data_IF_886426356441
#
_entry.id   IF_886426356441
#
_cell.length_a   1.000
_cell.length_b   1.000
_cell.length_c   1.000
_cell.angle_alpha   90.00
_cell.angle_beta   90.00
_cell.angle_gamma   90.00
#
_symmetry.space_group_name_H-M   'P 1'
#
loop_
_entity.id
_entity.type
_entity.pdbx_description
1 polymer ?
#
# COMPACT_ATOMS: atom_id res chain seq x y z
N UNK A 1 -10.95 -14.77 -9.70
CA UNK A 1 -10.69 -13.08 -9.09
C UNK A 1 -10.41 -12.14 -9.80
N UNK A 2 -11.47 -10.74 -10.16
CA UNK A 2 -11.32 -9.75 -10.84
C UNK A 2 -10.52 -8.61 -10.45
N UNK A 3 -9.40 -9.09 -11.35
CA UNK A 3 -8.48 -7.74 -10.74
C UNK A 3 -8.81 -6.43 -11.92
N UNK A 4 -9.02 -5.21 -11.42
CA UNK A 4 -9.10 -4.30 -12.03
C UNK A 4 -8.18 -3.53 -12.20
N UNK A 5 -8.30 -2.09 -13.09
CA UNK A 5 -6.90 -1.03 -12.63
C UNK A 5 -7.34 0.13 -12.62
N UNK A 6 -7.01 0.51 -12.02
CA UNK A 6 -7.69 2.40 -11.51
C UNK A 6 -6.66 3.00 -11.67
N UNK A 7 -7.02 4.47 -12.55
CA UNK A 7 -5.58 5.48 -12.48
C UNK A 7 -5.59 6.46 -10.94
N UNK A 8 -4.25 6.52 -10.89
CA UNK A 8 -3.49 7.19 -10.21
C UNK A 8 -4.68 8.45 -9.35
N UNK A 9 -4.42 9.18 -10.34
CA UNK A 9 -5.93 10.63 -10.16
C UNK A 9 -6.77 9.60 -9.58
N UNK A 10 -7.71 9.01 -9.69
CA UNK A 10 -8.75 8.75 -8.88
C UNK A 10 -8.62 7.92 -7.78
N UNK A 11 -7.82 7.47 -7.56
CA UNK A 11 -7.09 6.38 -6.08
C UNK A 11 -6.33 7.79 -5.31
N UNK A 12 -5.75 8.77 -5.45
CA UNK A 12 -5.57 10.11 -4.83
C UNK A 12 -6.48 10.85 -4.33
N UNK A 13 -7.98 11.13 -5.47
CA UNK A 13 -9.00 11.66 -5.01
C UNK A 13 -9.80 10.92 -3.92
N UNK A 14 -9.67 9.92 -4.20
CA UNK A 14 -10.78 9.29 -3.11
C UNK A 14 -9.59 9.11 -1.58
N UNK A 15 -8.27 9.05 -2.00
CA UNK A 15 -7.54 9.12 -0.68
C UNK A 15 -7.51 10.68 -0.07
N UNK A 16 -7.58 11.62 -0.97
CA UNK A 16 -8.07 13.17 -0.12
C UNK A 16 -9.55 13.12 0.41
N UNK A 17 -10.32 12.47 -0.17
CA UNK A 17 -11.94 12.55 0.30
C UNK A 17 -11.77 11.77 1.54
N UNK A 18 -11.37 10.74 1.35
CA UNK A 18 -11.68 9.79 2.61
C UNK A 18 -11.19 10.62 3.80
N UNK A 19 -9.68 10.81 3.54
CA UNK A 19 -9.11 11.18 4.32
C UNK A 19 -9.10 12.95 5.08
N UNK A 20 -10.22 13.51 4.56
CA UNK A 20 -10.21 15.05 4.49
C UNK A 20 -8.81 15.85 4.38
N UNK A 21 -8.20 15.39 3.39
CA UNK A 21 -6.47 16.32 3.46
C UNK A 21 -6.10 17.81 2.84
N UNK A 22 -7.65 18.42 2.47
CA UNK A 22 -7.77 19.69 2.35
C UNK A 22 -7.56 20.08 1.31
N UNK A 23 -6.47 19.56 0.43
CA UNK A 23 -5.80 19.46 -0.93
C UNK A 23 -5.67 18.63 -1.25
N UNK A 24 -5.64 18.51 -2.61
CA UNK A 24 -5.11 17.28 -3.81
C UNK A 24 -3.78 17.62 -3.62
N UNK A 25 -3.48 16.22 -3.60
CA UNK A 25 -2.27 15.67 -3.83
C UNK A 25 -1.45 15.98 -4.81
N UNK A 26 -0.64 17.16 -5.29
CA UNK A 26 -0.05 17.85 -6.04
C UNK A 26 0.87 17.30 -6.80
N UNK A 27 0.27 16.81 -8.34
CA UNK A 27 0.89 15.92 -9.18
C UNK A 27 0.19 14.47 -8.91
N UNK A 28 0.47 13.46 -10.19
CA UNK A 28 -0.46 11.76 -10.47
C UNK A 28 0.31 11.01 -9.88
N UNK A 29 1.21 11.47 -8.68
CA UNK A 29 2.19 10.66 -7.84
C UNK A 29 2.06 10.51 -6.48
N UNK A 30 1.34 9.44 -6.55
CA UNK A 30 1.03 8.50 -5.13
C UNK A 30 2.34 7.91 -4.79
N UNK A 31 2.94 8.58 -4.51
CA UNK A 31 4.65 8.47 -3.94
C UNK A 31 4.42 8.57 -2.61
N UNK A 32 5.09 7.86 -1.66
CA UNK A 32 5.50 8.02 -0.39
C UNK A 32 5.61 9.00 0.81
N UNK A 33 6.83 9.84 0.09
CA UNK A 33 6.88 11.48 0.55
C UNK A 33 5.70 12.29 0.35
N UNK A 34 5.12 12.53 -0.97
CA UNK A 34 4.07 13.41 -1.17
C UNK A 34 3.14 13.32 -0.02
N UNK A 35 2.10 10.96 0.28
CA UNK A 35 0.86 11.19 1.04
C UNK A 35 1.74 11.76 2.49
N UNK A 36 2.72 11.15 2.72
CA UNK A 36 3.62 12.08 4.22
C UNK A 36 3.41 13.17 4.13
N UNK A 37 3.78 14.30 3.49
CA UNK A 37 3.51 15.70 3.97
C UNK A 37 2.17 16.23 3.24
N UNK A 38 1.34 15.40 2.87
CA UNK A 38 -0.09 15.79 2.33
C UNK A 38 -0.80 14.99 4.24
N UNK A 39 -0.13 13.86 4.20
CA UNK A 39 -0.82 13.49 5.89
C UNK A 39 -0.75 14.40 7.37
N UNK A 40 0.48 15.03 7.32
CA UNK A 40 1.23 15.79 7.98
C UNK A 40 1.01 17.31 7.99
N UNK A 41 0.40 18.21 6.85
CA UNK A 41 -0.34 19.14 6.32
C UNK A 41 -1.62 19.05 6.80
N UNK A 42 -1.97 17.95 6.76
CA UNK A 42 -3.58 17.70 7.11
C UNK A 42 -3.74 17.61 8.89
N UNK A 43 -1.89 17.48 9.46
CA UNK A 43 -2.09 17.59 11.06
C UNK A 43 -2.75 15.60 11.36
N UNK A 44 -3.08 14.80 10.02
CA UNK A 44 -2.99 13.37 10.15
C UNK A 44 -1.36 12.96 10.17
N UNK A 45 -0.58 12.49 11.60
CA UNK A 45 0.21 11.96 11.98
C UNK A 45 0.60 10.20 11.43
N UNK A 46 1.14 10.14 10.54
CA UNK A 46 1.45 8.49 9.82
C UNK A 46 2.83 8.12 10.97
N UNK A 47 2.24 7.30 11.99
CA UNK A 47 3.58 7.16 13.03
C UNK A 47 4.05 6.03 12.01
N UNK A 48 5.77 5.94 11.76
CA UNK A 48 6.68 5.32 11.31
C UNK A 48 7.42 4.18 12.08
N UNK A 49 7.71 3.17 11.93
CA UNK A 49 7.90 2.00 12.59
C UNK A 49 8.77 1.32 11.87
N UNK A 50 10.09 1.00 12.16
CA UNK A 50 11.31 -0.06 11.38
C UNK A 50 10.64 -1.53 11.83
N UNK A 51 10.48 -1.99 10.25
CA UNK A 51 10.51 -3.00 10.00
C UNK A 51 11.97 -4.48 11.10
N UNK A 52 11.30 -5.05 11.60
CA UNK A 52 12.22 -5.65 12.33
C UNK A 52 13.49 -6.64 11.22
N UNK A 53 14.72 -7.28 11.15
CA UNK A 53 15.65 -8.00 10.50
C UNK A 53 15.26 -7.29 8.45
N UNK A 54 14.71 -6.47 8.26
CA UNK A 54 14.33 -5.89 6.79
C UNK A 54 15.66 -6.06 6.08
N UNK A 55 17.33 -5.54 7.26
CA UNK A 55 18.27 -5.98 6.23
C UNK A 55 18.93 -6.92 6.03
N UNK A 56 18.38 -7.70 6.85
CA UNK A 56 18.34 -9.08 6.73
C UNK A 56 18.00 -10.16 5.34
N UNK A 57 16.23 -9.42 5.66
CA UNK A 57 15.64 -9.63 4.25
C UNK A 57 16.22 -9.29 3.17
N UNK A 58 16.29 -7.60 3.03
CA UNK A 58 17.42 -7.44 1.80
C UNK A 58 18.77 -7.73 1.10
N UNK A 59 19.00 -8.47 2.12
CA UNK A 59 20.51 -9.32 2.06
C UNK A 59 20.32 -10.87 1.68
N UNK A 60 18.88 -11.02 1.06
CA UNK A 60 18.18 -12.56 1.34
C UNK A 60 18.90 -13.66 2.32
N UNK A 61 19.42 -12.95 3.83
CA UNK A 61 19.59 -13.86 4.72
C UNK A 61 18.50 -14.40 5.47
N UNK A 62 17.51 -13.82 5.37
CA UNK A 62 16.16 -14.70 5.87
C UNK A 62 15.02 -14.33 4.68
N UNK A 63 14.32 -15.20 4.37
CA UNK A 63 12.81 -14.75 4.02
C UNK A 63 11.65 -14.84 4.92
N UNK A 64 11.05 -13.78 4.27
CA UNK A 64 9.59 -13.47 4.89
C UNK A 64 8.71 -14.00 4.21
N UNK A 65 8.02 -14.95 4.84
CA UNK A 65 6.56 -16.20 4.30
C UNK A 65 5.11 -14.82 3.47
N UNK A 66 4.63 -15.20 3.12
CA UNK A 66 3.59 -14.42 2.36
C UNK A 66 2.68 -14.35 3.51
N UNK A 67 2.05 -14.97 4.09
CA UNK A 67 1.35 -14.76 5.51
C UNK A 67 2.03 -13.61 6.78
N UNK A 68 2.93 -13.81 6.92
CA UNK A 68 3.88 -12.84 7.46
C UNK A 68 3.90 -11.76 7.14
N UNK A 69 4.15 -11.80 5.83
CA UNK A 69 4.13 -10.04 5.01
C UNK A 69 2.80 -9.37 5.02
N UNK A 70 1.73 -10.17 4.59
CA UNK A 70 0.36 -9.84 5.02
C UNK A 70 -0.17 -9.33 6.93
N UNK A 71 0.55 -9.85 7.18
CA UNK A 71 0.19 -9.93 9.13
C UNK A 71 1.15 -8.79 9.39
N UNK A 72 2.58 -8.43 8.57
CA UNK A 72 3.21 -7.05 8.75
C UNK A 72 2.67 -5.80 8.05
N UNK A 73 2.19 -5.83 6.99
CA UNK A 73 1.54 -5.08 6.29
C UNK A 73 -0.02 -4.21 6.78
N UNK A 74 -1.05 -5.19 7.29
CA UNK A 74 -2.33 -5.09 8.00
C UNK A 74 -1.90 -4.93 9.57
N UNK A 75 -1.17 -5.64 10.35
CA UNK A 75 -1.03 -5.62 11.65
C UNK A 75 -2.15 -5.79 12.41
N UNK A 76 -3.42 -6.46 11.85
CA UNK A 76 -4.66 -6.73 12.57
C UNK A 76 -5.30 -5.55 12.40
N UNK A 77 -4.80 -4.05 11.79
CA UNK A 77 -5.79 -2.95 11.98
C UNK A 77 -6.96 -2.92 10.99
N UNK A 78 -7.19 -3.63 9.56
CA UNK A 78 -8.04 -3.50 8.91
C UNK A 78 -8.77 -4.88 8.71
N UNK A 79 -10.23 -4.91 8.37
CA UNK A 79 -10.63 -5.88 8.09
C UNK A 79 -10.36 -6.92 6.88
N UNK A 80 -10.72 -8.39 6.54
CA UNK A 80 -10.19 -8.87 5.59
C UNK A 80 -11.41 -8.93 4.16
N UNK A 81 -12.01 -7.66 4.60
CA UNK A 81 -13.28 -7.34 3.24
C UNK A 81 -13.19 -6.46 2.32
N UNK A 82 -13.97 -5.68 1.86
CA UNK A 82 -14.10 -4.75 0.89
C UNK A 82 -13.10 -4.53 -0.29
N UNK A 83 -12.88 -3.74 -0.87
CA UNK A 83 -12.00 -2.96 -2.12
C UNK A 83 -10.55 -2.79 -1.28
N UNK A 84 -9.31 -3.29 -1.91
CA UNK A 84 -8.16 -3.08 -1.59
C UNK A 84 -7.79 -2.22 -3.03
N UNK A 85 -7.14 -0.82 -2.83
CA UNK A 85 -6.09 -0.16 -3.82
C UNK A 85 -5.06 -0.55 -3.49
N UNK A 86 -3.71 -1.32 -4.21
CA UNK A 86 -2.37 -1.56 -3.94
C UNK A 86 -2.00 -0.65 -5.26
N UNK A 87 -0.68 -0.09 -4.72
CA UNK A 87 0.12 0.38 -5.73
C UNK A 87 1.80 0.06 -5.52
N UNK A 88 2.52 -0.34 -6.11
CA UNK A 88 4.28 -0.87 -5.92
C UNK A 88 4.85 0.31 -6.87
N UNK A 89 5.99 -0.23 -7.52
CA UNK A 89 6.78 0.65 -8.42
C UNK A 89 6.67 0.62 -9.59
N UNK A 90 5.87 -1.22 -9.72
CA UNK A 90 5.61 -1.43 -11.40
C UNK A 90 4.42 -0.29 -11.74
N UNK A 91 3.35 0.19 -10.90
CA UNK A 91 2.28 0.94 -10.99
C UNK A 91 2.89 2.11 -11.89
N UNK A 92 4.04 3.09 -11.27
CA UNK A 92 4.55 4.09 -11.65
C UNK A 92 4.53 4.11 -13.16
N UNK A 93 5.16 3.30 -13.95
CA UNK A 93 5.08 3.00 -15.46
C UNK A 93 3.65 3.64 -16.36
N UNK A 94 2.81 2.98 -15.67
CA UNK A 94 1.27 3.71 -16.73
C UNK A 94 0.25 4.29 -15.59
N UNK A 95 0.50 4.38 -14.67
CA UNK A 95 0.18 5.19 -13.54
C UNK A 95 -1.06 4.55 -13.51
N UNK A 96 -1.28 3.36 -13.14
CA UNK A 96 -2.54 2.17 -12.81
C UNK A 96 -2.18 1.66 -11.51
N UNK A 97 -3.17 1.84 -10.78
CA UNK A 97 -3.08 1.00 -9.28
C UNK A 97 -3.82 -0.19 -9.54
N UNK A 98 -3.95 -1.46 -9.20
CA UNK A 98 -4.61 -2.64 -8.68
C UNK A 98 -5.74 -2.38 -7.84
N UNK A 99 -7.25 -2.66 -8.28
CA UNK A 99 -8.22 -2.79 -7.42
C UNK A 99 -8.57 -4.25 -7.54
N UNK A 100 -8.52 -4.77 -6.24
CA UNK A 100 -9.08 -5.94 -5.62
C UNK A 100 -10.13 -6.28 -5.11
N UNK A 101 -10.42 -6.95 -4.63
CA UNK A 101 -11.27 -7.78 -3.30
C UNK A 101 -10.03 -7.85 -2.40
N UNK A 102 -10.38 -7.51 -0.88
CA UNK A 102 -9.26 -7.71 0.30
C UNK A 102 -9.02 -9.23 0.24
N UNK A 103 -10.69 -9.96 -0.40
CA UNK A 103 -10.40 -12.06 -0.03
C UNK A 103 -9.61 -12.23 -1.34
N UNK A 104 -9.06 -11.45 -2.19
CA UNK A 104 -8.26 -12.49 -3.19
C UNK A 104 -6.46 -11.51 -3.04
N UNK A 105 -6.63 -11.01 -1.97
CA UNK A 105 -5.28 -10.60 -1.74
C UNK A 105 -4.09 -11.82 -1.59
N UNK A 106 -4.30 -12.69 -1.40
CA UNK A 106 -3.37 -13.49 -1.17
C UNK A 106 -3.47 -14.11 -2.49
N UNK A 107 -4.25 -14.72 -3.41
CA UNK A 107 -3.86 -15.11 -4.79
C UNK A 107 -3.16 -13.96 -5.54
N UNK A 108 -3.81 -12.54 -5.25
CA UNK A 108 -3.70 -11.84 -6.27
C UNK A 108 -1.32 -11.45 -5.93
N UNK A 109 -1.36 -12.04 -4.52
CA UNK A 109 0.15 -11.43 -3.99
C UNK A 109 0.62 -12.86 -4.86
N UNK A 110 0.47 -13.98 -4.69
CA UNK A 110 1.04 -15.65 -4.95
C UNK A 110 1.08 -16.01 -6.03
N UNK A 111 0.09 -15.60 -7.02
CA UNK A 111 -0.40 -15.90 -8.54
C UNK A 111 -0.54 -15.13 -9.51
N UNK A 112 -1.18 -14.10 -9.32
CA UNK A 112 -1.48 -13.11 -10.28
C UNK A 112 -0.46 -12.21 -10.41
N UNK A 113 0.26 -11.46 -9.74
CA UNK A 113 1.15 -10.40 -9.37
C UNK A 113 2.00 -10.97 -10.30
N UNK A 114 3.30 -11.96 -9.96
CA UNK A 114 4.14 -12.69 -10.69
C UNK A 114 3.74 -12.68 -11.74
N UNK A 115 2.22 -13.44 -12.13
CA UNK A 115 2.27 -13.19 -13.94
C UNK A 115 2.46 -12.00 -14.70
N UNK A 116 1.31 -11.23 -14.14
CA UNK A 116 1.32 -9.99 -14.39
C UNK A 116 2.69 -8.79 -14.85
N UNK A 117 3.05 -8.67 -13.37
CA UNK A 117 4.72 -8.15 -13.65
C UNK A 117 5.82 -8.57 -13.83
N UNK A 118 5.95 -10.14 -13.98
CA UNK A 118 7.13 -11.35 -13.86
C UNK A 118 8.01 -11.09 -13.06
N UNK A 119 7.90 -10.43 -12.03
CA UNK A 119 8.20 -10.77 -10.52
C UNK A 119 7.77 -10.92 -9.60
N UNK A 120 7.84 -11.57 -8.40
CA UNK A 120 7.64 -11.54 -6.84
C UNK A 120 6.90 -10.53 -6.41
N UNK A 121 5.95 -10.51 -5.26
CA UNK A 121 5.35 -9.23 -4.88
C UNK A 121 5.91 -8.53 -3.88
N UNK A 122 7.04 -9.66 -3.29
CA UNK A 122 7.92 -9.24 -2.10
C UNK A 122 9.26 -9.20 -2.70
N UNK A 123 9.03 -7.92 -2.37
CA UNK A 123 10.57 -6.99 -3.29
C UNK A 123 10.94 -5.59 -2.35
N UNK A 124 12.30 -5.41 -2.08
CA UNK A 124 12.38 -4.01 -1.29
C UNK A 124 12.03 -2.89 -2.39
N UNK A 125 10.96 -2.69 -3.10
CA UNK A 125 10.10 -1.70 -3.52
C UNK A 125 8.94 -1.15 -2.60
N UNK A 126 8.73 -0.06 -2.98
CA UNK A 126 8.04 1.19 -2.01
C UNK A 126 6.42 0.44 -2.56
N UNK A 127 5.48 0.62 -1.55
CA UNK A 127 3.98 -0.20 -1.50
C UNK A 127 3.54 0.66 -0.86
N UNK A 128 1.68 0.61 -1.56
CA UNK A 128 1.10 1.72 -0.57
C UNK A 128 0.07 0.80 -0.86
N UNK A 129 -0.88 0.49 0.33
CA UNK A 129 -2.22 -0.53 0.38
C UNK A 129 -3.28 0.51 0.68
N UNK A 130 -4.14 0.88 0.50
CA UNK A 130 -5.24 1.61 0.37
C UNK A 130 -6.57 1.31 0.75
N UNK A 131 -7.10 0.99 1.15
CA UNK A 131 -9.14 0.42 2.25
C UNK A 131 -10.00 1.65 2.24
N UNK A 132 -10.83 2.27 1.05
CA UNK A 132 -11.38 3.35 1.22
C UNK A 132 -12.57 3.39 2.49
N UNK A 133 -13.13 1.89 2.31
CA UNK A 133 -14.37 1.51 2.82
C UNK A 133 -13.83 1.46 4.80
N UNK A 134 -12.32 1.28 5.59
CA UNK A 134 -11.97 1.55 6.60
C UNK A 134 -11.17 2.59 6.88
N UNK A 135 -11.35 3.70 6.29
CA UNK A 135 -10.44 4.76 5.95
C UNK A 135 -8.90 4.26 6.48
N UNK A 136 -8.34 3.38 5.71
CA UNK A 136 -7.39 2.89 6.24
C UNK A 136 -6.20 2.94 4.71
N UNK A 137 -4.76 2.92 5.30
CA UNK A 137 -3.63 3.43 4.29
C UNK A 137 -2.40 2.59 5.12
N UNK A 138 -2.51 1.64 4.61
CA UNK A 138 -0.63 1.21 4.98
C UNK A 138 0.38 1.73 3.93
N UNK A 139 1.54 1.75 4.48
CA UNK A 139 3.02 2.24 3.45
C UNK A 139 3.79 1.07 4.11
N UNK A 140 4.44 0.69 3.16
CA UNK A 140 5.47 0.43 3.37
C UNK A 140 7.44 0.99 1.71
N UNK A 141 8.14 1.44 3.11
CA UNK A 141 8.93 2.11 2.34
C UNK A 141 9.94 0.46 1.72
N UNK A 142 10.65 0.54 0.82
CA UNK A 142 11.95 -0.08 0.59
C UNK A 142 13.41 -0.02 1.42
N UNK A 143 12.95 1.11 2.11
CA UNK A 143 14.50 1.04 3.63
C UNK A 143 13.56 0.39 4.72
N UNK A 144 12.24 -0.68 4.71
CA UNK A 144 11.65 -1.37 6.02
C UNK A 144 11.36 -0.26 6.52
N UNK A 145 10.70 0.51 6.27
CA UNK A 145 9.79 1.70 7.44
C UNK A 145 8.03 1.43 6.95
N UNK A 146 7.18 1.14 7.59
CA UNK A 146 5.76 0.92 7.60
C UNK A 146 5.28 1.93 8.24
N UNK A 147 4.13 2.57 7.68
CA UNK A 147 3.41 3.45 8.26
C UNK A 147 1.78 3.11 8.01
N UNK A 148 0.85 3.21 9.08
CA UNK A 148 0.10 3.10 9.40
C UNK A 148 -0.81 4.39 9.40
N UNK A 149 -2.36 4.40 8.98
CA UNK A 149 -3.35 5.65 9.35
C UNK A 149 -4.83 4.88 9.22
N UNK A 150 -5.11 4.91 10.17
CA UNK A 150 -6.27 4.83 10.46
C UNK A 150 -7.42 5.82 11.18
N UNK A 151 -8.23 6.10 10.05
CA UNK A 151 -9.50 6.43 11.21
C UNK A 151 -10.36 5.94 11.86
N UNK A 152 -10.04 5.56 13.41
CA UNK A 152 -11.02 4.79 14.29
C UNK A 152 -11.96 4.72 14.22
N UNK A 153 -12.86 4.06 13.35
CA UNK A 153 -14.31 3.89 12.93
C UNK A 153 -14.36 3.73 14.66
#
# INVERSE_FOLDING_TARGET
MDINKITFESVSAKIVECFNLGNPLKGPDLVPNKLGDAFEESRKNLIWEKVLDWELFESGVIDISDEDFIQLLFNGKCTKSGLLYIITDFCFSDKMAFCISHSDLEEFITTEYPKLCQMSFFQTEDIIFFKPNEKFITYLHHSGFIAHYSEKS
#
